data_IF_475081877752
#
_entry.id   IF_475081877752
#
_cell.length_a   1.000
_cell.length_b   1.000
_cell.length_c   1.000
_cell.angle_alpha   90.00
_cell.angle_beta   90.00
_cell.angle_gamma   90.00
#
_symmetry.space_group_name_H-M   'P 1'
#
loop_
_entity.id
_entity.type
_entity.pdbx_description
1 polymer ?
#
# COMPACT_ATOMS: atom_id res chain seq x y z
N UNK A 1 6.52 -12.43 4.97
CA UNK A 1 6.40 -11.05 3.96
C UNK A 1 5.41 -11.61 3.04
N UNK A 2 4.51 -10.42 2.22
CA UNK A 2 3.46 -10.21 1.41
C UNK A 2 3.83 -9.86 0.17
N UNK A 3 5.06 -9.59 0.16
CA UNK A 3 5.79 -10.37 -1.28
C UNK A 3 5.47 -11.13 -2.29
N UNK A 4 4.97 -11.12 -3.68
CA UNK A 4 5.22 -11.94 -4.38
C UNK A 4 6.06 -12.37 -5.49
N UNK A 5 7.73 -11.59 -5.17
CA UNK A 5 8.83 -12.21 -5.20
C UNK A 5 9.14 -13.05 -4.69
N UNK A 6 10.28 -14.08 -5.67
CA UNK A 6 11.44 -14.70 -4.41
C UNK A 6 11.41 -14.21 -3.26
N UNK A 7 11.66 -15.55 -2.28
CA UNK A 7 12.58 -14.42 -1.00
C UNK A 7 13.89 -14.66 -1.44
N UNK A 8 14.11 -13.47 -0.94
CA UNK A 8 15.79 -12.63 -1.30
C UNK A 8 15.98 -12.75 0.59
N UNK A 9 17.19 -12.95 0.82
CA UNK A 9 17.86 -13.14 2.06
C UNK A 9 17.96 -11.74 2.86
N UNK A 10 18.50 -11.08 1.92
CA UNK A 10 18.97 -9.92 2.13
C UNK A 10 17.41 -9.11 2.97
N UNK A 11 16.47 -9.01 2.67
CA UNK A 11 15.33 -8.62 2.66
C UNK A 11 14.67 -8.99 4.08
N UNK A 12 14.80 -10.04 3.93
CA UNK A 12 14.46 -11.29 5.15
C UNK A 12 15.32 -10.52 6.09
N UNK A 13 16.94 -10.50 6.11
CA UNK A 13 17.94 -10.01 7.29
C UNK A 13 17.39 -8.71 7.85
N UNK A 14 16.59 -7.61 6.80
CA UNK A 14 16.17 -6.43 7.33
C UNK A 14 14.95 -6.20 7.93
N UNK A 15 14.05 -7.21 7.31
CA UNK A 15 13.27 -6.99 7.82
C UNK A 15 12.89 -7.45 9.37
N UNK A 16 13.97 -8.95 9.92
CA UNK A 16 14.34 -9.48 11.08
C UNK A 16 14.40 -8.30 11.75
N UNK A 17 15.95 -7.42 11.14
CA UNK A 17 16.52 -6.40 12.24
C UNK A 17 15.21 -5.15 12.54
N UNK A 18 14.34 -4.68 11.75
CA UNK A 18 13.21 -4.27 11.97
C UNK A 18 12.32 -4.27 13.29
N UNK A 19 12.27 -5.80 12.85
CA UNK A 19 11.34 -6.18 13.90
C UNK A 19 11.92 -6.21 15.46
N UNK A 20 13.13 -6.41 15.51
CA UNK A 20 13.85 -6.35 16.78
C UNK A 20 13.89 -4.95 17.16
N UNK A 21 14.01 -3.90 16.28
CA UNK A 21 14.39 -2.82 16.93
C UNK A 21 12.90 -1.56 17.42
N UNK A 22 11.76 -2.41 16.16
CA UNK A 22 10.45 -1.68 16.79
C UNK A 22 9.72 -2.70 16.79
N UNK A 23 9.08 -3.73 17.71
CA UNK A 23 8.75 -4.39 18.31
C UNK A 23 7.04 -4.55 18.23
N UNK A 24 6.38 -5.14 17.65
CA UNK A 24 4.69 -4.87 17.78
C UNK A 24 4.29 -5.67 18.72
N UNK A 25 3.50 -5.26 19.48
CA UNK A 25 2.74 -6.19 20.56
C UNK A 25 1.59 -6.62 20.25
N UNK A 26 1.20 -7.53 21.06
CA UNK A 26 -0.51 -8.53 20.56
C UNK A 26 -1.78 -7.39 20.86
N UNK A 27 -1.19 -6.70 21.73
CA UNK A 27 -2.33 -5.40 22.05
C UNK A 27 -1.85 -4.17 21.05
N UNK A 28 -0.93 -4.16 20.42
CA UNK A 28 -1.58 -3.07 19.42
C UNK A 28 -1.71 -3.69 18.21
N UNK A 29 -1.53 -4.75 17.47
CA UNK A 29 -2.09 -5.49 16.77
C UNK A 29 -3.73 -5.76 16.69
N UNK A 30 -3.87 -5.75 18.26
CA UNK A 30 -5.60 -5.87 18.04
C UNK A 30 -6.40 -4.05 18.11
N UNK A 31 -5.27 -3.37 19.11
CA UNK A 31 -6.18 -2.05 17.95
C UNK A 31 -5.81 -1.47 17.09
N UNK A 32 -5.23 -2.07 16.50
CA UNK A 32 -5.37 -1.18 14.66
C UNK A 32 -6.47 -2.32 14.07
N UNK A 33 -6.55 -3.49 14.72
CA UNK A 33 -7.70 -4.00 13.81
C UNK A 33 -9.03 -3.42 14.60
N UNK A 34 -9.30 -3.41 15.59
CA UNK A 34 -10.55 -2.24 16.03
C UNK A 34 -10.38 -1.10 15.23
N UNK A 35 -9.63 0.12 15.37
CA UNK A 35 -9.26 0.88 14.73
C UNK A 35 -9.80 1.01 13.17
N UNK A 36 -9.21 -0.13 13.06
CA UNK A 36 -9.96 -0.49 11.27
C UNK A 36 -11.53 -0.76 11.18
N UNK A 37 -11.83 -1.51 11.94
CA UNK A 37 -13.13 -1.83 11.94
C UNK A 37 -14.13 -1.17 12.40
N UNK A 38 -13.69 0.01 12.57
CA UNK A 38 -14.60 1.38 13.50
C UNK A 38 -14.29 2.31 12.46
N UNK A 39 -13.43 2.68 11.83
CA UNK A 39 -12.98 3.54 10.91
C UNK A 39 -13.95 3.67 10.05
N UNK A 40 -14.53 5.15 9.88
CA UNK A 40 -15.54 5.94 9.22
C UNK A 40 -14.37 6.78 8.36
N UNK A 41 -14.63 6.60 6.55
CA UNK A 41 -13.92 7.54 5.39
C UNK A 41 -15.06 9.15 5.78
N UNK A 42 -15.16 10.00 6.76
CA UNK A 42 -16.79 11.28 6.31
C UNK A 42 -15.77 12.43 5.57
N UNK A 43 -14.23 12.84 5.45
CA UNK A 43 -13.48 14.07 4.75
C UNK A 43 -12.59 13.03 3.83
N UNK A 44 -12.58 14.21 3.00
CA UNK A 44 -11.41 13.49 1.63
C UNK A 44 -10.46 14.91 2.22
N UNK A 45 -8.95 14.25 2.30
CA UNK A 45 -7.52 15.22 1.91
C UNK A 45 -8.28 15.97 1.18
N UNK A 46 -7.53 17.25 0.93
CA UNK A 46 -7.93 18.37 0.47
C UNK A 46 -6.71 19.05 -0.68
N UNK A 47 -5.39 17.51 -0.60
CA UNK A 47 -4.53 17.36 -1.38
C UNK A 47 -4.79 16.77 -2.59
N UNK A 48 -4.17 16.68 -3.67
CA UNK A 48 -4.45 16.14 -4.82
C UNK A 48 -4.00 14.42 -4.27
N UNK A 49 -4.77 13.08 -4.52
CA UNK A 49 -4.36 11.32 -4.05
C UNK A 49 -4.67 11.42 -5.38
N UNK A 50 -3.56 10.02 -5.08
CA UNK A 50 -3.27 9.11 -6.41
C UNK A 50 -3.74 7.90 -5.73
N UNK A 51 -4.40 6.48 -6.17
CA UNK A 51 -3.96 5.72 -5.40
C UNK A 51 -3.68 4.51 -6.46
N UNK A 52 -2.48 3.68 -6.11
CA UNK A 52 -1.78 2.44 -6.19
C UNK A 52 -2.58 1.26 -6.17
N UNK A 53 -2.76 0.51 -6.59
CA UNK A 53 -3.33 -0.81 -5.87
C UNK A 53 -2.67 -2.12 -6.43
N UNK A 54 -2.65 -3.19 -6.29
CA UNK A 54 -2.06 -4.44 -7.30
C UNK A 54 -3.31 -5.56 -7.24
N UNK A 55 -3.40 -6.06 -8.59
CA UNK A 55 -4.39 -6.85 -8.64
C UNK A 55 -4.55 -8.30 -8.74
N UNK A 56 -2.97 -8.51 -7.79
CA UNK A 56 -2.33 -9.79 -7.51
C UNK A 56 -2.00 -9.47 -5.64
N UNK A 57 -2.22 -8.82 -5.47
CA UNK A 57 -2.23 -8.35 -4.20
C UNK A 57 -3.09 -9.86 -2.86
N UNK A 58 -2.63 -10.51 -2.13
CA UNK A 58 -3.29 -11.68 -1.48
C UNK A 58 -3.60 -11.41 -0.49
N UNK A 59 -2.90 -10.19 0.09
CA UNK A 59 -3.74 -9.77 1.34
C UNK A 59 -4.96 -9.23 1.54
N UNK A 60 -5.37 -7.88 0.59
CA UNK A 60 -6.25 -7.34 0.83
C UNK A 60 -6.59 -7.33 -0.73
N UNK A 61 -8.21 -7.66 -0.82
CA UNK A 61 -8.67 -7.48 -2.14
C UNK A 61 -8.81 -6.14 -2.66
N UNK A 62 -7.79 -6.24 -4.22
CA UNK A 62 -8.19 -4.72 -5.18
C UNK A 62 -8.66 -3.91 -5.35
N UNK A 63 -10.60 -4.97 -5.00
CA UNK A 63 -11.75 -4.51 -5.69
C UNK A 63 -12.24 -3.49 -4.04
N UNK A 64 -11.56 -3.32 -2.86
CA UNK A 64 -11.39 -2.20 -1.97
C UNK A 64 -10.84 -0.98 -2.63
N UNK A 65 -9.51 -1.20 -3.05
CA UNK A 65 -9.18 0.17 -3.94
C UNK A 65 -10.04 1.13 -5.01
N UNK A 66 -11.00 -0.21 -5.51
CA UNK A 66 -11.68 0.22 -6.79
C UNK A 66 -13.17 0.41 -6.21
N UNK A 67 -13.51 0.12 -5.62
CA UNK A 67 -14.66 1.24 -4.38
C UNK A 67 -14.48 2.19 -3.62
N UNK A 68 -12.83 2.63 -3.49
CA UNK A 68 -12.59 3.97 -2.78
C UNK A 68 -12.18 4.88 -3.90
N UNK A 69 -11.78 4.87 -4.69
CA UNK A 69 -11.25 5.36 -6.11
C UNK A 69 -13.00 5.87 -6.57
N UNK A 70 -14.10 4.65 -7.06
CA UNK A 70 -15.76 4.87 -6.93
C UNK A 70 -15.77 6.34 -6.30
N UNK A 71 -15.49 5.84 -5.31
CA UNK A 71 -16.39 6.76 -4.15
C UNK A 71 -15.72 8.74 -3.75
N UNK A 72 -14.03 8.08 -4.83
CA UNK A 72 -13.16 9.60 -3.75
C UNK A 72 -13.32 10.32 -5.27
N UNK A 73 -13.88 9.88 -6.35
CA UNK A 73 -13.05 9.93 -8.44
C UNK A 73 -11.52 9.95 -7.92
N UNK A 74 -10.74 9.57 -7.22
CA UNK A 74 -9.28 9.42 -7.26
C UNK A 74 -8.41 8.22 -8.20
N UNK A 75 -7.80 8.69 -9.51
CA UNK A 75 -6.99 8.09 -10.49
C UNK A 75 -6.80 7.17 -9.36
N UNK A 76 -7.30 5.41 -10.53
CA UNK A 76 -6.59 3.99 -9.57
C UNK A 76 -5.52 4.01 -10.57
N UNK A 77 -4.43 3.67 -10.47
CA UNK A 77 -3.20 2.83 -11.60
C UNK A 77 -3.00 1.61 -10.68
N UNK A 78 -3.34 0.54 -11.43
CA UNK A 78 -3.49 -0.83 -10.91
C UNK A 78 -2.14 -1.59 -12.01
N UNK A 79 -1.09 -2.40 -10.83
CA UNK A 79 -0.10 -3.42 -11.11
C UNK A 79 -0.81 -4.77 -10.89
N UNK A 80 -0.32 -5.61 -12.54
CA UNK A 80 -0.95 -6.87 -12.21
C UNK A 80 -0.20 -7.92 -12.23
N UNK A 81 0.89 -8.12 -11.16
CA UNK A 81 1.48 -9.01 -10.83
C UNK A 81 2.20 -9.07 -9.81
N UNK A 82 2.31 -7.65 -8.83
CA UNK A 82 2.80 -7.49 -7.67
C UNK A 82 2.00 -7.91 -6.83
N UNK A 83 2.49 -8.39 -5.48
CA UNK A 83 2.15 -8.27 -4.09
C UNK A 83 1.55 -7.30 -3.36
N UNK A 84 1.08 -7.89 -2.03
CA UNK A 84 0.59 -6.51 -1.36
C UNK A 84 1.81 -5.09 -1.13
N UNK A 85 3.08 -5.94 -0.89
CA UNK A 85 4.11 -5.29 -0.85
C UNK A 85 4.75 -4.27 -1.96
N UNK A 86 3.86 -3.58 -2.57
CA UNK A 86 3.77 -3.38 -4.62
C UNK A 86 5.52 -2.55 -4.05
N UNK A 87 5.72 -1.79 -3.58
CA UNK A 87 7.39 -1.04 -3.40
C UNK A 87 8.31 -2.17 -3.36
N UNK A 88 8.37 -3.11 -2.50
CA UNK A 88 9.06 -3.82 -2.75
C UNK A 88 9.19 -4.74 -4.24
N UNK A 89 8.13 -5.16 -4.97
CA UNK A 89 7.68 -6.02 -5.93
C UNK A 89 8.29 -5.43 -7.41
N UNK A 90 7.97 -3.94 -7.35
CA UNK A 90 7.93 -3.49 -8.26
C UNK A 90 8.31 -1.63 -8.17
N UNK A 91 9.49 -1.30 -7.12
CA UNK A 91 9.92 -0.36 -7.13
C UNK A 91 9.93 0.91 -8.01
N UNK A 92 10.89 0.41 -9.25
CA UNK A 92 10.73 1.23 -10.66
C UNK A 92 9.32 1.68 -10.80
N UNK A 93 8.29 0.91 -11.13
CA UNK A 93 6.92 1.14 -11.73
C UNK A 93 6.41 2.13 -10.42
N UNK A 94 6.66 1.90 -9.27
CA UNK A 94 6.01 3.03 -8.27
C UNK A 94 6.70 4.45 -8.54
N UNK A 95 7.74 4.50 -8.46
CA UNK A 95 9.00 5.68 -8.83
C UNK A 95 8.22 6.10 -9.53
N UNK A 96 8.32 5.90 -10.77
CA UNK A 96 7.57 6.53 -12.25
C UNK A 96 6.05 6.96 -11.92
N UNK A 97 5.07 6.30 -11.49
CA UNK A 97 3.96 6.34 -11.24
C UNK A 97 4.10 7.86 -10.14
N UNK A 98 4.77 7.76 -8.96
CA UNK A 98 5.06 8.97 -8.42
C UNK A 98 5.49 10.05 -8.94
N UNK A 99 6.71 10.20 -10.10
CA UNK A 99 7.05 11.38 -10.29
C UNK A 99 5.74 11.70 -11.42
N UNK A 100 5.48 11.01 -12.11
CA UNK A 100 4.23 11.51 -13.16
C UNK A 100 3.05 12.02 -12.00
N UNK A 101 3.16 11.90 -11.49
CA UNK A 101 1.65 12.52 -10.57
C UNK A 101 2.37 13.58 -10.48
N UNK A 102 3.84 13.85 -9.61
CA UNK A 102 3.93 15.27 -9.36
C UNK A 102 4.13 15.98 -10.65
N UNK A 103 4.54 15.55 -11.33
CA UNK A 103 4.47 16.73 -12.76
C UNK A 103 3.07 17.08 -12.72
N UNK A 104 2.00 15.87 -12.95
CA UNK A 104 0.84 16.61 -13.47
C UNK A 104 0.20 17.98 -12.26
N UNK A 105 0.83 17.70 -10.96
CA UNK A 105 0.44 18.81 -9.98
C UNK A 105 1.03 20.12 -10.22
N UNK A 106 2.33 19.82 -11.25
CA UNK A 106 3.08 21.68 -11.42
C UNK A 106 2.29 22.06 -12.74
N UNK A 107 1.40 21.50 -13.67
CA UNK A 107 1.30 21.49 -14.58
C UNK A 107 -0.06 22.34 -14.78
#
# INVERSE_FOLDING_TARGET
>A
MTSNQPIQAKVIENWTQWKNECPITAKNAFNQLYASAMFRFTEKPKQPVMLLASSNDRLVSHQCSKALSKHTEWPLISHSTAGHDLTLDEPEWVTKQAAEFYVRLLA
#
